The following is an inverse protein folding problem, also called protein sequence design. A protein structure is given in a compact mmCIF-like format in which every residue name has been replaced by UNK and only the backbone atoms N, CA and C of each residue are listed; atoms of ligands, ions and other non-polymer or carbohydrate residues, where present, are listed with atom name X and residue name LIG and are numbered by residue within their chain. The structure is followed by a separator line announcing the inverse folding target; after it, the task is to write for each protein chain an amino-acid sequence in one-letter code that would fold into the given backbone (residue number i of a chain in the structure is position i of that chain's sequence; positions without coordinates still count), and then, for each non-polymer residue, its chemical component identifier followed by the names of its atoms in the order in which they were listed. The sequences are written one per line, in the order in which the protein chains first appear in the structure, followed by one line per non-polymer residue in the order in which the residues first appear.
data_IF_784870394257
#
_entry.id   IF_784870394257
#
_cell.length_a   1.000
_cell.length_b   1.000
_cell.length_c   1.000
_cell.angle_alpha   90.00
_cell.angle_beta   90.00
_cell.angle_gamma   90.00
#
_symmetry.space_group_name_H-M   'P 1'
#
loop_
_entity.id
_entity.type
_entity.pdbx_description
1 polymer ?
#
# COMPACT_ATOMS: atom_id res chain seq x y z
N UNK A 1 15.02 -24.06 7.80
CA UNK A 1 16.29 -22.92 7.44
C UNK A 1 14.99 -21.82 7.25
N UNK A 2 15.34 -20.62 7.54
CA UNK A 2 14.28 -19.17 6.66
C UNK A 2 14.34 -18.74 5.48
N UNK A 3 13.36 -19.28 4.79
CA UNK A 3 13.07 -19.44 3.12
C UNK A 3 12.25 -17.70 2.66
N UNK A 4 11.54 -17.18 3.30
CA UNK A 4 10.86 -16.29 2.96
C UNK A 4 10.96 -14.89 4.16
N UNK A 5 11.49 -13.99 4.10
CA UNK A 5 11.32 -12.55 5.18
C UNK A 5 9.97 -11.60 4.38
N UNK A 6 9.57 -10.86 5.75
CA UNK A 6 9.07 -10.12 5.66
C UNK A 6 9.44 -8.30 6.06
N UNK A 7 9.46 -7.96 5.37
CA UNK A 7 10.24 -6.13 5.32
C UNK A 7 9.09 -5.25 5.12
N UNK A 8 8.76 -4.37 6.28
CA UNK A 8 7.93 -3.07 5.55
C UNK A 8 8.90 -2.03 5.20
N UNK A 9 8.88 -1.51 3.92
CA UNK A 9 9.12 -0.56 2.79
C UNK A 9 8.21 0.60 3.61
N UNK A 10 7.07 0.21 3.53
CA UNK A 10 5.86 1.44 4.00
C UNK A 10 5.89 2.53 2.90
N UNK A 11 6.78 2.94 2.62
CA UNK A 11 6.96 4.12 1.45
C UNK A 11 7.95 4.09 0.69
N UNK A 12 8.15 4.35 -0.50
CA UNK A 12 9.25 4.48 -1.36
C UNK A 12 9.93 5.89 -1.22
N UNK A 13 9.07 7.04 -0.64
CA UNK A 13 9.27 8.30 -0.62
C UNK A 13 10.13 8.84 0.37
N UNK A 14 11.71 9.42 -0.25
CA UNK A 14 12.28 9.52 1.52
C UNK A 14 11.81 10.83 2.30
N UNK A 15 10.96 11.94 1.55
CA UNK A 15 10.11 12.83 2.85
C UNK A 15 9.55 12.14 3.52
N UNK A 16 8.87 11.42 3.11
CA UNK A 16 7.92 10.33 4.59
C UNK A 16 8.20 9.73 5.15
N UNK A 17 9.34 9.23 4.31
CA UNK A 17 10.40 8.65 5.21
C UNK A 17 11.11 8.90 6.32
N UNK A 18 11.30 10.33 6.04
CA UNK A 18 11.54 11.21 7.35
C UNK A 18 10.63 11.58 8.79
N UNK A 19 9.13 12.03 7.90
CA UNK A 19 8.57 12.07 8.53
C UNK A 19 7.97 10.98 9.42
N UNK A 20 7.85 9.69 9.11
CA UNK A 20 7.60 8.34 9.98
C UNK A 20 8.87 8.19 10.74
N UNK A 21 10.19 8.17 10.73
CA UNK A 21 11.07 8.79 11.17
C UNK A 21 11.61 6.96 11.04
N UNK A 22 11.72 6.48 9.90
CA UNK A 22 12.01 5.03 9.23
C UNK A 22 13.25 4.61 9.67
N UNK A 23 14.03 5.51 9.33
CA UNK A 23 15.14 5.36 10.10
C UNK A 23 16.43 5.07 8.75
N UNK A 24 15.84 5.30 7.39
CA UNK A 24 16.38 4.12 5.89
C UNK A 24 15.61 5.53 5.06
N UNK A 25 16.71 5.40 4.38
CA UNK A 25 16.27 5.91 2.78
C UNK A 25 16.23 4.93 1.91
N UNK A 26 15.20 5.57 0.68
CA UNK A 26 15.16 4.51 -0.28
C UNK A 26 15.98 3.82 -1.27
N UNK A 27 17.06 4.45 -1.52
CA UNK A 27 18.62 3.92 -1.47
C UNK A 27 18.61 3.15 -0.62
N UNK A 28 18.43 2.79 0.61
CA UNK A 28 19.01 1.89 1.61
C UNK A 28 17.99 0.76 1.43
N UNK A 29 16.70 0.86 1.15
CA UNK A 29 15.75 -0.14 0.70
C UNK A 29 15.79 -0.83 -0.17
N UNK A 30 16.13 0.13 -1.74
CA UNK A 30 16.74 -1.20 -2.46
C UNK A 30 17.85 -1.90 -2.42
N UNK A 31 19.10 -1.73 -1.89
CA UNK A 31 20.46 -2.14 -1.82
C UNK A 31 19.98 -3.08 -0.80
N UNK A 32 19.06 -3.09 0.39
CA UNK A 32 18.63 -4.09 1.25
C UNK A 32 17.75 -5.15 0.90
N UNK A 33 17.13 -4.83 -0.11
CA UNK A 33 16.04 -5.59 -0.75
C UNK A 33 16.39 -6.63 -2.02
N UNK A 34 17.83 -6.28 -2.47
CA UNK A 34 18.58 -6.92 -3.70
C UNK A 34 19.43 -7.74 -2.92
N UNK A 35 20.38 -7.18 -1.67
CA UNK A 35 21.17 -8.21 -0.81
C UNK A 35 20.36 -9.42 -0.70
N UNK A 36 18.51 -9.17 0.36
CA UNK A 36 18.19 -10.02 0.57
C UNK A 36 17.87 -11.34 -0.49
N UNK A 37 17.60 -10.78 -1.94
CA UNK A 37 16.96 -11.73 -2.69
C UNK A 37 18.48 -12.01 -3.10
N UNK A 38 19.58 -11.52 -3.29
CA UNK A 38 20.77 -12.30 -3.63
C UNK A 38 21.61 -13.31 -2.52
N UNK A 39 20.79 -13.04 -1.48
CA UNK A 39 20.97 -14.12 -0.26
C UNK A 39 19.94 -15.22 -0.21
N UNK A 40 19.03 -15.50 -1.49
CA UNK A 40 18.34 -16.83 -1.67
C UNK A 40 17.15 -16.52 -0.94
N UNK A 41 16.65 -15.42 -0.15
CA UNK A 41 15.47 -15.16 0.62
C UNK A 41 14.12 -14.91 -0.12
N UNK A 42 12.90 -15.43 -0.02
CA UNK A 42 11.90 -14.90 -0.92
C UNK A 42 11.61 -13.51 -0.16
N UNK A 43 11.52 -12.64 -0.51
CA UNK A 43 11.34 -11.41 -0.14
C UNK A 43 9.65 -10.56 -0.26
N UNK A 44 8.90 -10.71 0.54
CA UNK A 44 7.64 -9.94 0.96
C UNK A 44 7.63 -8.47 1.28
N UNK A 45 7.34 -7.89 0.49
CA UNK A 45 7.60 -5.66 0.86
C UNK A 45 6.11 -5.32 1.28
N UNK A 46 5.56 -4.71 2.42
CA UNK A 46 4.96 -3.94 2.52
C UNK A 46 5.12 -3.19 2.43
N UNK A 47 4.08 -2.57 1.65
CA UNK A 47 3.76 -0.83 1.07
C UNK A 47 2.51 -0.34 2.10
N UNK A 48 2.07 0.69 2.62
CA UNK A 48 0.99 1.50 3.32
C UNK A 48 0.38 2.47 2.59
N UNK A 49 -0.91 2.23 1.51
CA UNK A 49 -1.76 2.88 0.92
C UNK A 49 -1.49 4.32 1.98
N UNK A 50 -2.14 5.71 1.61
CA UNK A 50 -2.62 5.93 2.06
C UNK A 50 -1.45 7.13 3.03
N UNK A 51 -0.17 6.87 3.38
CA UNK A 51 0.57 7.07 4.18
C UNK A 51 1.39 8.53 4.28
N UNK A 52 1.11 8.76 2.40
CA UNK A 52 1.37 10.20 1.84
C UNK A 52 -0.17 11.47 2.66
N UNK A 53 -1.24 10.44 2.30
CA UNK A 53 -2.02 11.43 2.84
C UNK A 53 -2.87 12.26 1.69
N UNK A 54 -3.66 13.10 1.57
CA UNK A 54 -4.18 13.89 0.32
C UNK A 54 -2.65 14.78 -0.18
N UNK A 55 -1.93 15.31 0.96
CA UNK A 55 -0.93 16.10 0.22
C UNK A 55 0.43 15.97 -0.49
N UNK A 56 0.26 14.05 0.01
CA UNK A 56 1.78 14.03 -1.28
C UNK A 56 1.16 12.52 -1.43
N UNK A 57 -0.05 11.71 -1.89
CA UNK A 57 -0.32 10.47 -2.47
C UNK A 57 0.15 10.44 -3.91
N UNK A 58 0.59 11.25 -4.54
CA UNK A 58 0.83 11.15 -5.69
C UNK A 58 2.19 11.20 -6.07
N UNK A 59 3.20 11.55 -5.06
CA UNK A 59 4.58 11.39 -4.64
C UNK A 59 4.80 9.76 -4.34
N UNK A 60 3.99 9.95 -2.92
CA UNK A 60 4.21 8.61 -2.81
C UNK A 60 4.11 7.00 -3.49
N UNK A 61 2.70 7.00 -4.28
CA UNK A 61 2.55 5.94 -5.16
C UNK A 61 4.04 6.10 -6.60
N UNK A 62 4.33 7.04 -6.85
CA UNK A 62 5.34 7.30 -7.67
C UNK A 62 6.81 6.56 -7.50
N UNK A 63 6.99 7.16 -6.01
CA UNK A 63 8.12 7.19 -5.92
C UNK A 63 8.63 5.07 -4.93
N UNK A 64 6.98 4.73 -4.49
CA UNK A 64 7.03 3.17 -4.03
C UNK A 64 7.37 2.65 -5.17
N UNK A 65 6.39 2.58 -5.97
CA UNK A 65 6.64 2.07 -7.53
C UNK A 65 8.18 2.41 -8.27
N UNK A 66 8.62 2.89 -7.79
CA UNK A 66 10.13 3.46 -8.20
C UNK A 66 10.97 2.38 -7.69
N UNK A 67 11.37 2.44 -6.00
CA UNK A 67 11.15 1.41 -5.15
C UNK A 67 11.03 -0.16 -5.44
N UNK A 68 9.93 -0.50 -5.80
CA UNK A 68 9.17 -1.59 -5.71
C UNK A 68 9.81 -2.02 -7.18
N UNK A 69 9.81 -1.57 -7.89
CA UNK A 69 10.52 -1.61 -9.76
C UNK A 69 11.78 -2.26 -9.39
N UNK A 70 12.72 -1.27 -8.51
CA UNK A 70 14.33 -1.42 -8.37
C UNK A 70 14.59 -3.04 -7.71
N UNK A 71 13.68 -3.30 -6.97
CA UNK A 71 14.31 -4.35 -5.94
C UNK A 71 13.34 -5.91 -6.73
N UNK A 72 12.09 -5.53 -7.45
CA UNK A 72 11.79 -6.71 -7.68
C UNK A 72 10.83 -7.83 -7.02
N UNK A 73 10.71 -7.61 -5.28
CA UNK A 73 10.40 -8.60 -4.78
C UNK A 73 9.50 -9.92 -5.47
N UNK A 74 9.62 -10.58 -4.58
CA UNK A 74 8.52 -11.77 -4.72
C UNK A 74 7.44 -11.60 -4.60
N UNK A 75 6.76 -10.90 -3.38
CA UNK A 75 5.51 -10.21 -2.78
C UNK A 75 5.49 -8.91 -2.46
N UNK A 76 4.68 -8.33 -2.83
CA UNK A 76 4.06 -6.89 -2.39
C UNK A 76 3.01 -6.95 -1.61
N UNK A 77 2.79 -6.36 -0.50
CA UNK A 77 1.63 -6.53 -0.06
C UNK A 77 1.10 -5.36 0.30
N UNK A 78 -0.13 -4.98 0.41
CA UNK A 78 -0.58 -3.88 0.50
C UNK A 78 -1.41 -4.06 2.72
N UNK A 79 -1.00 -2.74 3.06
CA UNK A 79 -1.12 -2.42 4.46
C UNK A 79 -1.91 -1.26 4.48
N UNK A 80 -3.34 -0.54 3.91
CA UNK A 80 -3.59 0.13 4.43
C UNK A 80 -3.28 1.02 5.60
N UNK A 81 -2.80 2.63 5.95
CA UNK A 81 -2.93 3.56 7.06
C UNK A 81 -4.22 3.26 7.51
N UNK A 82 -4.18 3.06 9.08
CA UNK A 82 -5.25 3.52 9.56
C UNK A 82 -4.30 3.94 11.22
N UNK A 83 -4.37 5.42 10.97
CA UNK A 83 -3.72 6.30 12.12
C UNK A 83 -4.31 5.82 13.63
N UNK A 84 -3.65 5.07 14.75
CA UNK A 84 -3.83 5.01 15.66
C UNK A 84 -3.16 5.75 16.76
N UNK A 85 -4.23 6.02 17.84
CA UNK A 85 -4.11 6.81 18.91
C UNK A 85 -3.05 6.39 19.52
N UNK A 86 -1.88 7.61 20.12
CA UNK A 86 -1.05 7.26 20.89
C UNK A 86 0.26 7.47 19.65
N UNK A 87 0.05 7.48 18.20
CA UNK A 87 1.45 7.57 17.17
C UNK A 87 0.95 9.58 16.86
N UNK A 88 2.42 9.82 16.19
CA UNK A 88 2.30 11.43 15.71
C UNK A 88 1.01 11.77 14.81
N UNK A 89 1.50 10.44 13.81
CA UNK A 89 0.31 10.94 12.36
C UNK A 89 -0.92 10.95 12.76
N UNK A 90 -1.66 9.97 14.21
CA UNK A 90 -2.97 10.50 14.58
C UNK A 90 -3.08 11.94 15.14
N UNK A 91 -1.83 12.36 15.60
CA UNK A 91 -2.09 13.39 16.70
C UNK A 91 -2.20 14.69 15.32
N UNK A 92 -1.44 14.99 14.16
CA UNK A 92 -1.57 15.04 12.84
C UNK A 92 -2.80 15.36 11.89
N UNK A 93 -3.13 14.21 11.94
CA UNK A 93 -4.85 14.07 11.91
C UNK A 93 -5.56 14.81 12.55
N UNK A 94 -5.49 14.65 13.94
CA UNK A 94 -6.76 15.54 14.94
C UNK A 94 -6.27 16.93 14.75
N UNK A 95 -5.40 17.23 14.72
CA UNK A 95 -4.98 18.59 14.23
C UNK A 95 -4.79 19.69 13.19
N UNK A 96 -5.39 18.62 12.22
CA UNK A 96 -5.41 18.87 10.47
C UNK A 96 -4.37 19.28 9.71
N UNK A 97 -2.92 18.60 9.94
CA UNK A 97 -1.71 18.65 9.31
C UNK A 97 -1.83 17.53 8.30
N UNK A 98 -2.30 16.56 8.99
CA UNK A 98 -2.55 15.19 7.94
C UNK A 98 -4.12 14.86 7.72
N UNK A 99 -4.73 14.69 6.50
CA UNK A 99 -5.84 14.48 5.77
C UNK A 99 -5.46 12.81 5.21
N UNK A 100 -6.65 12.24 5.86
CA UNK A 100 -6.70 11.23 5.54
C UNK A 100 -7.56 11.30 3.79
N UNK A 101 -7.35 10.44 2.91
CA UNK A 101 -8.00 10.37 1.67
C UNK A 101 -8.92 9.43 1.80
N UNK A 102 -10.34 10.09 0.94
CA UNK A 102 -11.36 9.06 0.91
C UNK A 102 -11.12 7.60 0.40
N UNK A 103 -12.36 7.23 0.10
CA UNK A 103 -11.69 5.59 -0.32
C UNK A 103 -11.87 5.63 -2.01
N UNK A 104 -12.36 6.28 -2.40
CA UNK A 104 -11.95 6.77 -3.97
C UNK A 104 -10.76 7.25 -4.46
N UNK A 105 -10.17 8.61 -2.97
CA UNK A 105 -8.59 9.08 -3.35
C UNK A 105 -7.69 7.91 -3.35
N UNK A 106 -7.79 7.02 -2.16
CA UNK A 106 -7.26 5.85 -2.11
C UNK A 106 -6.82 4.95 -3.28
N UNK A 107 -8.28 4.47 -3.97
CA UNK A 107 -8.32 3.73 -5.02
C UNK A 107 -7.47 4.46 -6.01
N UNK A 108 -7.21 5.85 -6.00
CA UNK A 108 -6.76 6.50 -7.51
C UNK A 108 -5.46 6.34 -7.02
N UNK A 109 -4.62 6.75 -5.87
CA UNK A 109 -3.21 6.23 -5.72
C UNK A 109 -2.94 4.70 -5.42
N UNK A 110 -3.81 4.31 -5.64
CA UNK A 110 -3.67 2.82 -5.80
C UNK A 110 -3.44 2.13 -7.38
N UNK A 111 -4.41 2.72 -8.25
CA UNK A 111 -4.59 2.77 -9.42
C UNK A 111 -3.24 3.29 -10.09
N UNK A 112 -2.15 4.10 -9.64
CA UNK A 112 -1.39 5.41 -10.52
C UNK A 112 -0.24 4.19 -10.14
N UNK A 113 -0.02 3.82 -8.82
CA UNK A 113 1.06 3.19 -8.08
C UNK A 113 0.65 1.40 -8.75
N UNK A 114 -0.20 0.77 -8.93
CA UNK A 114 -0.45 -0.33 -9.24
C UNK A 114 0.02 -0.04 -11.30
N UNK A 115 -0.36 1.33 -12.01
CA UNK A 115 0.39 1.49 -13.46
C UNK A 115 1.75 1.42 -13.59
N UNK A 116 2.58 2.30 -12.91
CA UNK A 116 3.85 2.03 -12.83
C UNK A 116 4.29 1.08 -12.22
N UNK A 117 4.28 -0.35 -11.34
CA UNK A 117 4.53 -1.27 -11.41
C UNK A 117 5.30 -2.43 -12.60
N UNK A 118 6.15 -2.00 -12.20
CA UNK A 118 6.84 -3.35 -13.71
C UNK A 118 7.70 -4.90 -13.01
N UNK A 119 6.61 -5.50 -12.22
CA UNK A 119 7.67 -6.37 -11.35
C UNK A 119 6.90 -7.92 -12.06
N UNK A 120 7.58 -8.95 -11.55
CA UNK A 120 7.43 -9.81 -11.88
C UNK A 120 7.08 -11.22 -10.58
N UNK A 121 6.83 -10.40 -9.63
CA UNK A 121 6.31 -10.76 -8.16
C UNK A 121 4.68 -10.69 -8.47
N UNK A 122 4.48 -11.26 -6.91
CA UNK A 122 2.66 -10.97 -6.42
C UNK A 122 2.80 -9.94 -6.15
N UNK A 123 1.16 -9.23 -5.99
CA UNK A 123 0.11 -8.12 -5.82
C UNK A 123 -0.83 -8.62 -4.89
N UNK A 124 -0.50 -8.46 -3.25
CA UNK A 124 -1.63 -9.19 -2.67
C UNK A 124 -2.43 -8.11 -1.97
N UNK A 125 -3.60 -8.17 -1.58
CA UNK A 125 -4.78 -7.46 -0.79
C UNK A 125 -4.89 -8.45 0.36
N UNK A 126 -4.41 -9.23 1.23
CA UNK A 126 -4.59 -10.04 1.94
C UNK A 126 -4.79 -9.37 3.49
N UNK A 127 -4.89 -8.35 3.30
CA UNK A 127 -5.01 -7.58 4.46
C UNK A 127 -6.27 -6.99 4.39
N UNK A 128 -7.25 -6.90 5.92
CA UNK A 128 -8.46 -6.79 5.95
C UNK A 128 -8.91 -5.49 5.64
N UNK A 129 -8.06 -4.05 5.90
CA UNK A 129 -8.40 -3.18 5.15
C UNK A 129 -8.42 -2.34 4.28
N UNK A 130 -7.79 -3.57 3.04
CA UNK A 130 -8.30 -3.51 1.40
C UNK A 130 -9.21 -3.71 1.45
N UNK A 131 -10.79 -3.99 2.02
CA UNK A 131 -11.92 -3.66 1.78
C UNK A 131 -12.65 -2.99 1.48
N UNK A 132 -12.23 -2.56 -0.03
CA UNK A 132 -12.83 -2.14 -0.63
C UNK A 132 -14.32 -2.84 -1.54
N UNK A 133 -15.85 -2.63 -1.26
CA UNK A 133 -16.37 -3.03 -2.06
C UNK A 133 -16.82 -3.04 -3.60
N UNK A 134 -16.97 -4.59 -3.93
CA UNK A 134 -17.17 -4.68 -5.40
C UNK A 134 -18.12 -4.52 -5.72
N UNK A 135 -19.10 -4.56 -6.92
CA UNK A 135 -20.07 -4.37 -7.50
C UNK A 135 -21.35 -5.05 -6.91
N UNK A 136 -21.25 -6.59 -6.60
CA UNK A 136 -21.89 -7.46 -6.30
C UNK A 136 -22.10 -7.41 -4.67
N UNK A 137 -21.39 -6.53 -4.24
CA UNK A 137 -21.41 -6.24 -2.60
C UNK A 137 -20.13 -7.28 -1.82
N UNK A 138 -19.56 -8.03 -2.59
CA UNK A 138 -18.52 -8.55 -1.53
C UNK A 138 -16.83 -7.67 -1.90
N UNK A 139 -16.09 -8.16 -1.17
CA UNK A 139 -14.47 -7.46 -1.73
C UNK A 139 -14.09 -7.49 -2.91
N UNK A 140 -13.93 -6.31 -3.27
CA UNK A 140 -13.32 -5.94 -4.72
C UNK A 140 -12.47 -6.76 -5.10
N UNK A 141 -11.30 -7.08 -4.06
CA UNK A 141 -9.88 -7.88 -4.62
C UNK A 141 -10.06 -9.03 -3.66
N UNK A 142 -9.51 -10.49 -4.23
CA UNK A 142 -9.95 -11.67 -3.52
C UNK A 142 -8.04 -10.81 -2.32
N UNK A 143 -8.73 -11.73 -1.62
CA UNK A 143 -8.28 -11.83 -0.27
C UNK A 143 -6.77 -13.19 0.35
N UNK A 144 -6.71 -14.10 -0.82
CA UNK A 144 -5.97 -14.78 -0.54
C UNK A 144 -4.09 -14.38 -0.26
N UNK A 145 -3.43 -14.81 0.38
CA UNK A 145 -2.21 -15.11 0.62
C UNK A 145 -1.17 -15.14 -0.58
N UNK A 146 -1.52 -15.60 -1.87
CA UNK A 146 -0.82 -15.70 -2.77
C UNK A 146 -0.89 -14.32 -3.56
N UNK A 147 -1.96 -13.29 -3.44
CA UNK A 147 -2.05 -12.57 -4.30
C UNK A 147 -2.50 -12.79 -6.09
N UNK A 148 -1.99 -11.76 -7.13
CA UNK A 148 -2.23 -11.07 -7.75
C UNK A 148 -0.88 -11.88 -8.36
N UNK A 149 -0.26 -12.85 -10.28
CA UNK A 149 1.01 -12.50 -10.29
C UNK A 149 0.60 -11.22 -11.44
N UNK A 150 2.12 -10.82 -11.51
CA UNK A 150 2.63 -9.99 -12.08
C UNK A 150 3.52 -10.37 -13.08
N UNK A 151 3.82 -9.60 -14.35
CA UNK A 151 3.01 -8.71 -15.31
C UNK A 151 1.06 -9.27 -15.50
N UNK A 152 1.12 -10.95 -15.80
CA UNK A 152 0.06 -11.47 -16.17
C UNK A 152 -1.62 -10.98 -15.80
N UNK A 153 -1.99 -10.58 -14.45
CA UNK A 153 -2.87 -10.59 -13.79
C UNK A 153 -2.93 -9.33 -13.52
N UNK A 154 -1.88 -8.16 -14.49
CA UNK A 154 -1.69 -6.38 -13.73
C UNK A 154 -3.25 -6.25 -14.60
N UNK A 155 -3.42 -6.70 -15.47
CA UNK A 155 -4.76 -5.49 -16.06
C UNK A 155 -5.62 -6.10 -15.28
N UNK A 156 -6.13 -7.70 -14.73
CA UNK A 156 -7.35 -7.68 -13.98
C UNK A 156 -7.16 -6.71 -13.16
N UNK A 157 -6.36 -7.10 -11.95
CA UNK A 157 -6.40 -6.22 -10.83
C UNK A 157 -6.57 -4.34 -10.98
N UNK A 158 -6.02 -3.47 -12.75
CA UNK A 158 -6.13 -2.26 -12.89
C UNK A 158 -8.23 -2.28 -13.19
N UNK A 159 -8.42 -3.56 -13.54
CA UNK A 159 -10.04 -3.36 -13.54
C UNK A 159 -10.92 -3.35 -12.59
N UNK A 160 -10.71 -4.52 -11.59
CA UNK A 160 -10.86 -4.15 -10.39
C UNK A 160 -11.19 -2.67 -9.60
N UNK A 161 -9.81 -2.11 -9.93
CA UNK A 161 -9.90 -0.83 -9.27
C UNK A 161 -10.79 -0.15 -10.21
N UNK A 162 -10.89 0.25 -10.96
CA UNK A 162 -11.94 1.02 -12.54
C UNK A 162 -13.70 0.30 -11.38
N UNK A 163 -13.24 -0.86 -11.41
CA UNK A 163 -14.79 -1.53 -10.78
C UNK A 163 -15.26 -0.38 -9.47
N UNK A 164 -14.48 -0.26 -8.75
CA UNK A 164 -14.37 -0.11 -7.47
C UNK A 164 -14.46 1.89 -8.01
N UNK A 165 -13.97 2.25 -8.01
CA UNK A 165 -14.37 3.42 -8.35
C UNK A 165 -15.61 4.00 -8.91
N UNK A 166 -16.39 3.03 -9.74
CA UNK A 166 -17.77 3.44 -10.15
C UNK A 166 -18.91 2.70 -9.10
N UNK A 167 -18.57 2.37 -8.33
CA UNK A 167 -19.17 1.91 -7.39
C UNK A 167 -19.52 3.18 -5.73
N UNK A 168 -20.52 3.87 -5.57
CA UNK A 168 -20.95 4.64 -4.70
C UNK A 168 -20.14 4.59 -3.47
N UNK A 169 -19.15 6.04 -3.31
CA UNK A 169 -18.50 5.83 -2.60
C UNK A 169 -18.56 5.55 -1.09
N UNK A 170 -19.81 5.70 -0.73
CA UNK A 170 -20.36 5.35 0.56
C UNK A 170 -20.60 4.03 1.15
N UNK A 171 -20.03 3.21 0.11
CA UNK A 171 -20.64 1.77 0.52
C UNK A 171 -19.19 1.30 0.20
N UNK A 172 -17.82 1.96 0.34
CA UNK A 172 -16.66 1.60 0.87
C UNK A 172 -16.37 2.45 1.96
N UNK A 173 -15.73 0.94 3.14
CA UNK A 173 -15.04 1.31 4.24
C UNK A 173 -14.27 3.04 4.38
N UNK A 174 -14.70 3.67 4.86
CA UNK A 174 -14.32 4.94 4.82
C UNK A 174 -13.07 4.85 6.81
N UNK A 175 -11.70 5.17 6.40
CA UNK A 175 -11.36 4.97 7.43
C UNK A 175 -10.96 6.49 8.26
N UNK A 176 -11.42 7.08 8.08
CA UNK A 176 -12.09 8.58 8.95
C UNK A 176 -13.29 7.34 10.19
N UNK A 177 -14.45 6.75 9.84
CA UNK A 177 -15.24 6.69 10.31
C UNK A 177 -14.23 4.89 11.67
N UNK A 178 -13.48 4.33 11.19
CA UNK A 178 -12.95 3.51 11.88
C UNK A 178 -11.98 3.95 13.07
N UNK A 179 -11.09 4.84 12.30
CA UNK A 179 -10.40 6.07 13.29
C UNK A 179 -11.50 6.75 14.15
N UNK A 180 -12.42 7.24 14.14
CA UNK A 180 -13.07 7.80 14.90
C UNK A 180 -14.02 6.90 16.34
N UNK A 181 -14.26 5.68 15.85
CA UNK A 181 -14.66 4.45 16.39
C UNK A 181 -13.44 3.89 17.33
N UNK A 182 -12.35 4.36 17.44
CA UNK A 182 -11.51 4.11 18.53
C UNK A 182 -11.31 2.63 18.70
N UNK A 183 -11.72 1.58 17.77
CA UNK A 183 -12.06 0.51 17.27
C UNK A 183 -11.20 -0.40 16.85
N UNK A 184 -9.49 -0.07 17.27
CA UNK A 184 -8.31 -1.06 16.09
C UNK A 184 -7.36 -1.26 17.17
#
# INVERSE_FOLDING_TARGET
GLDRIHVGLETGDDEILKIIRKGVTSAEQIDGGKKAMAAGFQLSEYWMPDLGGRERWRQHAENTARVLNEINPHYIRSRPLVPRQGTEIFEDYRQGRFHISSPHERLEELKLMIEMLNVTGRVCFDHNMNAWTGRNGGTLFHMDYEGYKFPEEKPRVLELIHEGLMVDESRHIDIKELVAMGSL
#
